data_IF_839012281213
#
_entry.id   IF_839012281213
#
_cell.length_a   1.000
_cell.length_b   1.000
_cell.length_c   1.000
_cell.angle_alpha   90.00
_cell.angle_beta   90.00
_cell.angle_gamma   90.00
#
_symmetry.space_group_name_H-M   'P 1'
#
loop_
_entity.id
_entity.type
_entity.pdbx_description
1 polymer ?
#
# COMPACT_ATOMS: atom_id res chain seq x y z
N UNK A 1 26.23 -2.27 -35.82
CA UNK A 1 26.15 -2.40 -34.45
C UNK A 1 24.59 -2.61 -33.86
N UNK A 2 24.17 -3.13 -33.35
CA UNK A 2 22.95 -3.47 -32.55
C UNK A 2 22.14 -2.08 -32.56
N UNK A 3 20.94 -2.00 -32.72
CA UNK A 3 20.30 -0.55 -32.41
C UNK A 3 20.19 -1.11 -31.10
N UNK A 4 19.63 0.14 -30.26
CA UNK A 4 18.95 -0.24 -29.11
C UNK A 4 17.38 0.10 -29.07
N UNK A 5 16.88 -0.53 -28.14
CA UNK A 5 15.55 -0.75 -28.25
C UNK A 5 14.91 0.30 -28.45
N UNK A 6 13.89 0.66 -29.32
CA UNK A 6 13.27 1.82 -29.84
C UNK A 6 12.22 2.71 -28.64
N UNK A 7 11.75 2.02 -27.60
CA UNK A 7 11.13 2.54 -26.54
C UNK A 7 11.65 2.13 -25.39
N UNK A 8 11.91 3.47 -24.89
CA UNK A 8 12.47 3.03 -22.88
C UNK A 8 11.08 2.27 -21.91
N UNK A 9 11.03 1.26 -22.17
CA UNK A 9 10.30 1.15 -21.19
C UNK A 9 11.08 -0.23 -20.31
N UNK A 10 10.19 -0.31 -18.68
CA UNK A 10 11.19 -1.30 -17.96
C UNK A 10 9.79 -2.15 -17.44
N UNK A 11 10.54 -2.93 -17.16
CA UNK A 11 9.56 -4.46 -16.99
C UNK A 11 9.99 -4.46 -15.52
N UNK A 12 8.80 -5.18 -14.54
CA UNK A 12 9.22 -5.64 -13.32
C UNK A 12 8.28 -6.80 -12.59
N UNK A 13 8.76 -7.59 -12.15
CA UNK A 13 7.77 -8.48 -12.08
C UNK A 13 8.48 -9.20 -10.43
N UNK A 14 7.11 -9.74 -10.08
CA UNK A 14 7.33 -10.05 -8.07
C UNK A 14 6.30 -11.06 -8.22
N UNK A 15 6.91 -12.12 -7.51
CA UNK A 15 5.78 -13.57 -7.07
C UNK A 15 6.39 -13.28 -5.22
N UNK A 16 4.85 -13.46 -4.69
CA UNK A 16 4.57 -13.33 -3.36
C UNK A 16 3.75 -14.53 -2.86
N UNK A 17 4.70 -15.47 -1.84
CA UNK A 17 4.22 -16.27 -1.42
C UNK A 17 2.70 -16.15 -0.29
N UNK A 18 1.58 -15.99 -0.51
CA UNK A 18 0.73 -16.05 0.54
C UNK A 18 0.35 -16.26 1.69
N UNK A 19 0.78 -17.76 1.93
CA UNK A 19 0.85 -18.28 2.99
C UNK A 19 2.33 -17.38 4.07
N UNK A 20 3.21 -17.22 3.62
CA UNK A 20 3.83 -16.01 4.42
C UNK A 20 2.88 -14.63 4.65
N UNK A 21 2.40 -13.69 3.86
CA UNK A 21 1.98 -12.95 4.72
C UNK A 21 0.64 -13.49 5.15
N UNK A 22 -0.02 -14.28 5.23
CA UNK A 22 -0.68 -15.06 6.29
C UNK A 22 -0.22 -15.35 7.68
N UNK A 23 1.04 -15.53 7.87
CA UNK A 23 1.96 -16.12 9.19
C UNK A 23 2.31 -14.30 9.54
N UNK A 24 2.95 -13.61 8.56
CA UNK A 24 3.08 -12.18 9.11
C UNK A 24 1.84 -11.27 9.89
N UNK A 25 0.72 -11.51 9.38
CA UNK A 25 -0.76 -10.94 9.88
C UNK A 25 -0.79 -11.74 11.01
N UNK A 26 -0.75 -13.01 11.46
CA UNK A 26 -1.06 -13.73 12.47
C UNK A 26 -0.06 -14.26 13.58
N UNK A 27 1.26 -13.77 12.85
CA UNK A 27 2.24 -13.59 13.79
C UNK A 27 2.20 -12.76 15.07
N UNK A 28 2.06 -13.47 16.20
CA UNK A 28 2.66 -13.11 17.58
C UNK A 28 4.03 -13.20 17.35
N UNK A 29 4.90 -11.75 17.79
CA UNK A 29 6.05 -11.73 18.27
C UNK A 29 6.32 -13.62 18.74
N UNK A 30 7.27 -14.25 18.17
CA UNK A 30 7.39 -15.91 18.25
C UNK A 30 8.33 -15.80 19.01
N UNK A 31 7.84 -16.33 20.81
CA UNK A 31 8.19 -17.75 21.26
C UNK A 31 9.95 -17.66 20.93
N UNK A 32 10.22 -16.60 21.37
CA UNK A 32 12.15 -17.16 21.77
C UNK A 32 12.35 -17.88 23.47
N UNK A 33 12.46 -19.16 22.96
CA UNK A 33 12.68 -19.89 23.63
C UNK A 33 12.11 -20.11 25.41
N UNK A 34 12.23 -21.38 26.00
CA UNK A 34 12.24 -21.63 26.94
C UNK A 34 11.17 -23.54 26.60
N UNK A 35 11.98 -24.63 26.45
CA UNK A 35 13.21 -25.05 27.37
C UNK A 35 13.82 -24.43 28.50
N UNK A 36 13.04 -24.80 29.51
CA UNK A 36 13.70 -24.82 31.13
C UNK A 36 14.51 -23.44 31.74
N UNK A 37 13.81 -22.75 32.63
CA UNK A 37 14.64 -22.93 33.93
C UNK A 37 13.26 -22.06 34.81
N UNK A 38 12.73 -22.28 36.13
CA UNK A 38 12.26 -22.15 37.20
C UNK A 38 12.90 -20.26 37.36
N UNK A 39 12.29 -19.69 38.10
CA UNK A 39 12.85 -18.73 39.07
C UNK A 39 12.98 -17.16 38.28
N UNK A 40 12.17 -16.09 38.50
CA UNK A 40 12.63 -14.78 38.73
C UNK A 40 11.92 -13.73 38.25
N UNK A 41 11.33 -13.06 39.09
CA UNK A 41 11.19 -11.86 38.90
C UNK A 41 10.66 -10.96 37.68
N UNK A 42 9.68 -10.33 37.15
CA UNK A 42 8.80 -10.01 36.37
C UNK A 42 9.58 -8.51 36.32
N UNK A 43 10.29 -8.39 35.22
CA UNK A 43 10.51 -7.07 34.50
C UNK A 43 9.96 -6.47 33.96
N UNK A 44 9.10 -5.54 33.40
CA UNK A 44 8.41 -4.74 32.43
C UNK A 44 9.38 -4.25 31.25
N UNK A 45 9.59 -5.08 30.11
CA UNK A 45 10.10 -4.99 28.70
C UNK A 45 9.34 -5.35 27.65
N UNK A 46 8.22 -4.43 27.07
CA UNK A 46 9.21 -4.40 25.47
C UNK A 46 8.42 -4.95 24.30
N UNK A 47 8.21 -6.39 24.70
CA UNK A 47 7.03 -6.98 23.53
C UNK A 47 6.37 -6.16 22.66
N UNK A 48 6.58 -6.20 21.55
CA UNK A 48 5.18 -5.71 20.83
C UNK A 48 4.31 -6.90 20.56
N UNK A 49 3.08 -6.42 20.69
CA UNK A 49 1.78 -7.15 20.57
C UNK A 49 1.56 -7.51 19.22
N UNK A 50 0.91 -9.02 19.08
CA UNK A 50 0.65 -9.49 17.63
C UNK A 50 -0.18 -8.36 16.89
N UNK A 51 -1.21 -7.89 17.64
CA UNK A 51 -2.08 -6.29 16.80
C UNK A 51 -0.88 -5.57 16.43
N UNK A 52 -0.03 -5.05 17.35
CA UNK A 52 0.95 -4.34 17.19
C UNK A 52 1.91 -4.67 15.40
N UNK A 53 2.28 -5.83 15.46
CA UNK A 53 3.11 -6.59 14.56
C UNK A 53 2.54 -5.88 12.90
N UNK A 54 1.21 -6.49 12.86
CA UNK A 54 0.21 -6.38 11.69
C UNK A 54 -0.16 -5.23 11.45
N UNK A 55 -0.48 -4.09 12.25
CA UNK A 55 -0.65 -2.69 12.23
C UNK A 55 0.81 -2.19 11.37
N UNK A 56 1.77 -2.38 12.04
CA UNK A 56 3.37 -1.93 11.70
C UNK A 56 3.56 -2.46 10.39
N UNK A 57 3.38 -4.07 9.67
CA UNK A 57 3.35 -4.43 8.88
C UNK A 57 2.52 -3.62 7.59
N UNK A 58 1.05 -3.73 7.97
CA UNK A 58 0.27 -3.00 6.94
C UNK A 58 0.46 -1.49 6.50
N UNK A 59 0.48 -0.55 7.91
CA UNK A 59 0.88 0.44 7.79
C UNK A 59 2.32 0.87 6.91
N UNK A 60 3.60 -0.14 7.41
CA UNK A 60 3.95 0.13 6.22
C UNK A 60 3.92 -0.20 4.34
N UNK A 61 2.96 -1.01 4.10
CA UNK A 61 2.72 -1.38 2.69
C UNK A 61 1.81 -1.03 2.49
N UNK A 62 0.91 -0.49 3.04
CA UNK A 62 -0.64 0.45 2.13
C UNK A 62 -0.32 2.19 2.60
N UNK A 63 -0.19 3.13 1.46
CA UNK A 63 -0.82 4.76 1.52
C UNK A 63 -2.10 4.68 2.29
N UNK A 64 -2.31 5.34 2.63
CA UNK A 64 -3.59 6.20 3.42
C UNK A 64 -4.76 5.81 2.47
N UNK A 65 -4.38 6.10 1.61
CA UNK A 65 -5.86 5.98 0.36
C UNK A 65 -6.09 5.03 -0.23
N UNK A 66 -5.21 3.87 0.20
CA UNK A 66 -5.41 2.31 -0.24
C UNK A 66 -5.64 1.76 1.11
N UNK A 67 -5.81 2.59 2.18
CA UNK A 67 -6.03 1.67 4.07
C UNK A 67 -7.36 2.16 3.75
N UNK A 68 -8.06 3.17 3.13
CA UNK A 68 -9.26 3.76 3.54
C UNK A 68 -10.33 3.18 2.07
N UNK A 69 -9.70 2.39 1.01
CA UNK A 69 -10.16 1.68 0.32
C UNK A 69 -10.20 0.16 0.95
N UNK A 70 -8.90 -0.24 1.37
CA UNK A 70 -9.07 -1.48 2.22
C UNK A 70 -10.05 -1.82 3.14
N UNK A 71 -10.63 -1.02 3.83
CA UNK A 71 -11.29 -0.66 4.98
C UNK A 71 -12.60 -0.97 4.48
N UNK A 72 -13.11 -0.22 3.61
CA UNK A 72 -14.03 -0.19 2.70
C UNK A 72 -14.65 -1.79 1.98
N UNK A 73 -13.89 -2.10 1.17
CA UNK A 73 -13.38 -3.60 0.74
C UNK A 73 -13.49 -4.43 1.29
N UNK A 74 -12.86 -4.24 2.74
CA UNK A 74 -12.88 -5.58 3.49
C UNK A 74 -14.65 -5.53 4.37
N UNK A 75 -15.15 -4.14 4.35
CA UNK A 75 -16.36 -4.35 5.14
C UNK A 75 -17.58 -4.56 4.42
N UNK A 76 -17.39 -4.45 2.87
CA UNK A 76 -18.47 -4.73 1.84
C UNK A 76 -18.82 -6.30 1.52
N UNK A 77 -20.38 -6.33 1.01
CA UNK A 77 -20.68 -7.63 0.54
C UNK A 77 -19.94 -7.83 -1.17
N UNK A 78 -18.49 -8.20 -0.49
CA UNK A 78 -18.10 -9.23 -1.50
C UNK A 78 -18.39 -10.43 -1.83
N UNK A 79 -19.79 -10.64 -2.19
CA UNK A 79 -20.46 -11.58 -2.94
C UNK A 79 -19.93 -12.93 -2.49
N UNK A 80 -20.62 -13.31 -0.99
CA UNK A 80 -20.47 -14.73 -0.75
C UNK A 80 -21.35 -15.84 -1.39
N UNK A 81 -20.50 -16.00 -2.78
CA UNK A 81 -21.00 -17.23 -3.55
C UNK A 81 -20.67 -18.19 -2.58
N UNK A 82 -21.15 -19.18 -1.97
CA UNK A 82 -21.16 -20.09 -1.51
C UNK A 82 -20.45 -21.38 -1.50
N UNK A 83 -19.43 -21.08 -1.58
CA UNK A 83 -17.87 -22.35 -2.23
C UNK A 83 -16.85 -21.32 -1.94
N UNK A 84 -16.22 -20.12 -1.56
CA UNK A 84 -15.56 -19.32 -1.97
C UNK A 84 -14.50 -19.82 -0.49
N UNK A 85 -12.87 -19.50 -0.19
CA UNK A 85 -12.12 -19.27 1.03
C UNK A 85 -12.70 -18.36 1.68
N UNK A 86 -12.39 -18.47 3.08
CA UNK A 86 -13.22 -17.49 4.44
C UNK A 86 -12.57 -16.17 4.60
N UNK A 87 -13.09 -15.28 5.18
CA UNK A 87 -13.12 -13.65 4.62
C UNK A 87 -11.33 -13.72 4.79
N UNK A 88 -10.93 -13.86 6.27
CA UNK A 88 -9.31 -14.11 6.66
C UNK A 88 -8.45 -14.43 5.40
N UNK A 89 -8.92 -15.54 4.32
CA UNK A 89 -8.10 -16.25 3.36
C UNK A 89 -8.28 -15.01 2.69
N UNK A 90 -9.18 -14.52 2.08
CA UNK A 90 -9.49 -13.41 0.92
C UNK A 90 -8.38 -12.30 1.82
N UNK A 91 -8.26 -12.66 2.79
CA UNK A 91 -7.51 -10.82 3.21
C UNK A 91 -5.83 -11.18 3.25
N UNK A 92 -5.52 -12.21 3.19
CA UNK A 92 -4.24 -12.89 3.00
C UNK A 92 -4.11 -12.61 1.50
N UNK A 93 -5.13 -13.19 0.36
CA UNK A 93 -4.99 -13.10 -1.30
C UNK A 93 -4.90 -11.39 -1.25
N UNK A 94 -5.40 -10.79 -0.80
CA UNK A 94 -5.81 -9.06 -1.24
C UNK A 94 -4.55 -8.78 -1.30
N UNK A 95 -3.77 -8.69 0.34
CA UNK A 95 -2.32 -7.89 0.74
C UNK A 95 -1.44 -9.10 0.18
N UNK A 96 -1.46 -9.94 -0.17
CA UNK A 96 0.19 -10.65 -1.24
C UNK A 96 -0.02 -10.60 -2.47
N UNK A 97 -0.98 -9.87 -3.08
CA UNK A 97 -1.83 -9.11 -4.56
C UNK A 97 -0.97 -7.82 -4.47
N UNK A 98 -1.13 -7.30 -3.33
CA UNK A 98 -0.63 -5.53 -3.51
C UNK A 98 0.78 -5.56 -2.67
N UNK A 99 1.20 -6.81 -2.10
CA UNK A 99 2.63 -6.64 -2.08
C UNK A 99 3.47 -6.80 -3.28
N UNK A 100 3.28 -8.40 -4.25
CA UNK A 100 3.63 -8.57 -5.28
C UNK A 100 3.21 -7.22 -6.15
N UNK A 101 2.51 -6.42 -6.44
CA UNK A 101 2.24 -5.12 -7.07
C UNK A 101 3.54 -4.13 -7.15
N UNK A 102 3.43 -3.85 -5.33
CA UNK A 102 4.01 -2.87 -4.93
C UNK A 102 5.91 -3.32 -5.59
N UNK A 103 6.67 -4.20 -5.37
CA UNK A 103 7.15 -4.66 -5.20
C UNK A 103 8.12 -4.89 -7.05
N UNK A 104 6.79 -5.12 -7.85
CA UNK A 104 6.92 -5.19 -9.35
C UNK A 104 6.93 -3.55 -9.30
N UNK A 105 5.80 -2.82 -8.85
CA UNK A 105 6.35 -1.54 -9.46
C UNK A 105 7.61 -0.57 -9.04
N UNK A 106 8.08 -1.16 -8.12
CA UNK A 106 9.46 -0.42 -7.08
C UNK A 106 10.50 -1.53 -8.68
N UNK A 107 10.43 -2.17 -8.99
CA UNK A 107 11.36 -3.23 -10.00
C UNK A 107 11.43 -2.68 -11.38
N UNK A 108 10.12 -2.57 -11.53
CA UNK A 108 9.39 -1.49 -13.59
C UNK A 108 10.47 0.39 -12.89
N UNK A 109 9.94 0.40 -11.93
CA UNK A 109 10.83 2.22 -11.67
C UNK A 109 11.79 2.34 -11.19
N UNK A 110 12.77 2.18 -12.08
CA UNK A 110 14.13 1.73 -11.52
C UNK A 110 14.74 3.27 -11.41
N UNK A 111 14.34 3.99 -12.15
CA UNK A 111 15.03 5.50 -11.83
C UNK A 111 14.42 6.67 -10.50
N UNK A 112 13.75 5.86 -9.83
CA UNK A 112 13.77 6.66 -9.11
C UNK A 112 13.79 5.51 -7.83
N UNK A 113 14.23 6.14 -6.36
CA UNK A 113 14.48 5.45 -5.28
C UNK A 113 13.26 5.55 -4.80
N UNK A 114 12.09 4.42 -4.68
CA UNK A 114 10.62 4.70 -4.66
C UNK A 114 10.39 3.81 -3.27
N UNK A 115 9.57 4.31 -1.90
CA UNK A 115 8.80 3.18 -0.93
C UNK A 115 7.23 3.19 -1.30
N UNK A 116 6.86 2.30 -1.09
CA UNK A 116 5.95 1.48 -0.95
C UNK A 116 4.43 3.12 -0.79
N UNK A 117 4.46 3.79 -0.06
CA UNK A 117 3.72 5.56 -0.26
C UNK A 117 3.44 6.18 -0.59
N UNK A 118 5.11 5.54 -1.98
CA UNK A 118 5.32 6.39 -3.30
C UNK A 118 4.00 5.87 -4.46
N UNK A 119 3.59 5.06 -4.05
CA UNK A 119 2.64 4.03 -4.73
C UNK A 119 1.08 3.44 -4.38
N UNK A 120 0.26 4.30 -5.16
CA UNK A 120 -1.17 3.68 -4.50
C UNK A 120 -1.62 2.69 -5.69
N UNK A 121 -2.19 1.98 -5.20
CA UNK A 121 -3.12 0.70 -6.34
C UNK A 121 -4.35 0.83 -5.70
N UNK A 122 -5.10 1.43 -6.73
CA UNK A 122 -6.88 1.03 -6.43
C UNK A 122 -7.60 0.59 -8.04
N UNK A 123 -9.05 0.31 -7.74
CA UNK A 123 -9.81 -0.34 -8.67
C UNK A 123 -9.77 1.01 -10.03
N UNK A 124 -9.89 0.88 -11.22
CA UNK A 124 -9.72 1.85 -12.16
C UNK A 124 -10.47 2.89 -12.34
N UNK A 125 -11.91 2.03 -11.71
CA UNK A 125 -12.69 3.43 -11.88
C UNK A 125 -12.59 4.43 -10.11
N UNK A 126 -11.77 4.25 -9.14
CA UNK A 126 -12.02 4.95 -8.04
C UNK A 126 -10.48 5.91 -8.33
N UNK A 127 -10.95 7.47 -8.02
CA UNK A 127 -10.22 8.38 -8.50
C UNK A 127 -9.81 9.16 -7.10
N UNK A 128 -9.06 10.05 -6.78
CA UNK A 128 -8.51 10.53 -6.22
C UNK A 128 -8.96 11.78 -6.36
N UNK A 129 -9.64 12.73 -5.88
CA UNK A 129 -9.97 12.88 -4.34
C UNK A 129 -11.43 12.22 -4.33
N UNK A 130 -12.14 11.18 -5.45
CA UNK A 130 -13.74 10.91 -5.01
C UNK A 130 -13.84 9.35 -4.38
N UNK A 131 -12.51 9.19 -3.49
CA UNK A 131 -12.30 7.79 -3.52
C UNK A 131 -13.72 7.21 -2.77
N UNK A 132 -14.80 8.09 -1.96
CA UNK A 132 -15.99 7.83 -1.12
C UNK A 132 -17.07 7.80 -1.84
N UNK A 133 -16.58 8.44 -3.13
CA UNK A 133 -18.21 8.70 -4.38
C UNK A 133 -17.64 7.06 -5.15
N UNK A 134 -16.54 7.02 -5.79
CA UNK A 134 -16.06 5.88 -6.42
C UNK A 134 -16.51 4.97 -5.70
N UNK A 135 -15.68 4.17 -4.91
CA UNK A 135 -16.10 3.03 -3.92
C UNK A 135 -17.30 2.52 -3.33
N UNK A 136 -18.55 3.66 -3.39
CA UNK A 136 -19.94 3.67 -3.11
C UNK A 136 -20.47 2.91 -4.66
N UNK A 137 -20.14 3.45 -5.92
CA UNK A 137 -20.63 2.91 -7.14
C UNK A 137 -20.21 1.52 -7.48
N UNK A 138 -19.05 1.22 -6.33
CA UNK A 138 -18.64 0.12 -6.92
C UNK A 138 -19.27 -1.15 -5.64
N UNK A 139 -20.22 -0.68 -5.22
CA UNK A 139 -20.92 -1.61 -3.87
C UNK A 139 -21.87 -2.41 -5.09
N UNK A 140 -21.37 -3.88 -4.79
CA UNK A 140 -22.14 -4.47 -5.40
C UNK A 140 -22.11 -5.22 -7.10
N UNK A 141 -20.96 -4.57 -7.76
CA UNK A 141 -20.55 -4.87 -8.86
C UNK A 141 -18.93 -5.45 -8.81
N UNK A 142 -19.29 -6.83 -9.73
CA UNK A 142 -17.85 -7.75 -9.93
C UNK A 142 -16.57 -6.43 -10.93
N UNK A 143 -15.90 -6.12 -10.43
CA UNK A 143 -14.71 -5.05 -10.83
C UNK A 143 -14.11 -5.99 -11.72
N UNK A 144 -14.02 -6.49 -12.83
CA UNK A 144 -13.46 -7.47 -13.34
C UNK A 144 -12.01 -6.66 -14.28
N UNK A 145 -11.60 -5.25 -13.89
CA UNK A 145 -10.97 -4.55 -14.43
C UNK A 145 -9.66 -4.23 -13.97
N UNK A 146 -8.16 -4.14 -14.61
CA UNK A 146 -7.10 -3.84 -14.02
C UNK A 146 -7.04 -2.92 -13.19
N UNK A 147 -6.10 -3.21 -12.00
CA UNK A 147 -6.04 -2.06 -10.81
C UNK A 147 -5.77 -0.80 -11.92
N UNK A 148 -6.12 0.30 -11.31
CA UNK A 148 -4.83 1.72 -11.67
C UNK A 148 -3.95 1.56 -10.66
N UNK A 149 -2.54 1.93 -10.91
CA UNK A 149 -1.54 1.97 -10.44
C UNK A 149 -1.06 3.48 -10.49
N UNK A 150 -0.70 4.13 -9.71
CA UNK A 150 -0.12 5.39 -9.82
C UNK A 150 0.91 5.60 -8.63
N UNK A 151 2.02 6.01 -9.46
CA UNK A 151 3.47 5.68 -9.07
C UNK A 151 3.07 7.97 -8.88
N UNK A 152 3.33 8.05 -7.23
CA UNK A 152 3.40 9.85 -6.95
C UNK A 152 4.70 10.43 -7.49
N UNK A 153 4.25 11.78 -7.89
CA UNK A 153 5.18 12.62 -7.83
C UNK A 153 6.48 13.09 -6.62
N UNK A 154 7.70 12.98 -6.81
CA UNK A 154 8.64 13.32 -5.70
C UNK A 154 7.60 13.97 -4.70
N UNK A 155 7.29 14.29 -3.51
CA UNK A 155 7.40 15.16 -1.95
C UNK A 155 7.75 16.29 -2.71
N UNK A 156 7.42 17.67 -2.77
CA UNK A 156 8.02 18.61 -2.26
C UNK A 156 9.12 19.09 -1.00
N UNK A 157 10.40 19.38 -1.02
CA UNK A 157 11.23 20.11 0.11
C UNK A 157 9.66 21.16 0.90
N UNK A 158 9.73 20.89 2.24
CA UNK A 158 8.99 21.75 3.03
C UNK A 158 9.55 23.20 2.62
N UNK A 159 8.76 24.35 1.89
CA UNK A 159 9.81 25.41 2.27
C UNK A 159 9.59 26.25 3.68
N UNK A 160 11.18 25.67 4.50
CA UNK A 160 11.30 26.06 5.46
C UNK A 160 11.29 28.11 5.50
N UNK A 161 9.96 28.15 6.11
CA UNK A 161 9.91 29.78 6.15
C UNK A 161 11.09 30.08 7.29
N UNK A 162 12.50 30.86 7.40
CA UNK A 162 12.78 30.79 8.60
C UNK A 162 11.61 31.58 9.89
N UNK A 163 11.98 30.93 10.99
CA UNK A 163 10.95 31.20 12.03
C UNK A 163 10.73 32.82 12.65
N UNK A 164 10.07 33.37 12.21
CA UNK A 164 9.28 33.85 13.30
C UNK A 164 8.80 33.11 14.95
N UNK A 165 9.29 33.51 15.82
CA UNK A 165 9.04 32.97 17.04
C UNK A 165 7.47 33.08 17.41
N UNK A 166 6.61 32.62 17.47
CA UNK A 166 5.43 32.79 18.03
C UNK A 166 5.34 31.25 18.41
N UNK A 167 5.36 30.78 19.50
CA UNK A 167 4.82 29.65 20.79
C UNK A 167 3.96 30.26 21.22
N UNK A 168 2.88 29.79 20.42
CA UNK A 168 1.35 29.50 20.39
C UNK A 168 0.80 28.30 19.99
N UNK A 169 0.42 28.18 21.11
CA UNK A 169 -0.28 26.78 21.05
C UNK A 169 -1.95 26.69 20.21
N UNK A 170 -1.35 25.78 19.22
CA UNK A 170 -2.57 26.21 17.96
C UNK A 170 -3.74 24.73 18.50
N UNK A 171 -5.02 25.35 18.31
CA UNK A 171 -6.10 25.09 18.32
C UNK A 171 -6.08 23.80 16.97
N UNK A 172 -6.68 23.11 17.59
CA UNK A 172 -6.99 21.76 17.03
C UNK A 172 -6.95 21.46 15.38
N UNK A 173 -5.38 21.47 14.84
CA UNK A 173 -5.78 21.86 13.20
C UNK A 173 -7.29 21.12 12.91
N UNK A 174 -8.04 21.46 11.93
CA UNK A 174 -9.12 20.88 10.86
C UNK A 174 -8.38 19.60 10.60
N UNK A 175 -8.31 18.56 10.81
CA UNK A 175 -8.21 17.05 10.18
C UNK A 175 -9.25 16.72 8.79
N UNK A 176 -8.01 16.80 8.06
CA UNK A 176 -9.71 16.32 6.43
C UNK A 176 -9.72 14.80 7.27
N UNK A 177 -10.86 14.51 6.70
CA UNK A 177 -11.47 12.90 6.74
C UNK A 177 -10.09 11.83 6.52
N UNK A 178 -8.96 12.01 6.49
CA UNK A 178 -7.84 10.98 6.26
C UNK A 178 -7.19 11.29 7.42
N UNK A 179 -7.69 11.78 8.48
CA UNK A 179 -6.32 12.04 9.59
C UNK A 179 -5.29 13.11 9.28
N UNK A 180 -5.26 13.90 8.12
CA UNK A 180 -3.85 14.66 7.60
C UNK A 180 -4.71 16.01 7.83
N UNK A 181 -3.29 17.25 7.75
CA UNK A 181 -3.76 18.55 7.56
C UNK A 181 -4.10 18.85 6.32
N UNK A 182 -4.96 19.89 6.14
CA UNK A 182 -4.81 20.33 4.74
C UNK A 182 -3.65 20.65 3.90
N UNK A 183 -2.57 20.76 4.32
CA UNK A 183 -1.31 21.27 4.11
C UNK A 183 -0.69 19.67 3.07
N UNK A 184 -0.98 18.67 3.91
CA UNK A 184 -0.39 17.32 3.74
C UNK A 184 -1.42 16.73 2.39
N UNK A 185 -2.85 17.09 2.96
CA UNK A 185 -3.80 16.39 1.73
C UNK A 185 -3.26 16.97 0.56
N UNK A 186 -3.35 18.50 0.01
CA UNK A 186 -2.78 19.24 -0.98
C UNK A 186 -1.64 19.01 -2.03
N UNK A 187 -0.73 18.41 -0.86
CA UNK A 187 0.41 18.02 -1.37
C UNK A 187 0.16 16.47 -2.13
N UNK A 188 -0.37 15.65 -1.60
CA UNK A 188 -0.77 14.60 -1.44
C UNK A 188 -1.63 14.39 -3.17
N UNK A 189 -2.21 15.11 -2.71
CA UNK A 189 -3.70 15.02 -4.66
C UNK A 189 -2.91 16.16 -5.23
N UNK A 190 -1.55 16.95 -5.36
CA UNK A 190 -0.56 17.00 -6.22
C UNK A 190 0.36 15.97 -6.84
N UNK A 191 0.77 14.94 -5.93
CA UNK A 191 1.59 14.51 -5.98
C UNK A 191 0.79 13.05 -6.75
N UNK A 192 -0.31 12.78 -6.53
CA UNK A 192 -1.24 12.28 -7.37
C UNK A 192 -1.60 12.66 -8.71
N UNK A 193 -2.07 13.64 -9.14
CA UNK A 193 -2.37 14.39 -9.75
C UNK A 193 -0.92 14.25 -11.22
N UNK A 194 0.26 15.08 -10.17
CA UNK A 194 1.43 14.91 -10.96
C UNK A 194 2.30 12.92 -10.90
N UNK A 195 1.82 12.76 -10.64
CA UNK A 195 1.71 10.99 -10.92
C UNK A 195 2.03 10.76 -11.99
N UNK A 196 2.81 9.49 -12.01
CA UNK A 196 2.75 8.88 -13.17
C UNK A 196 2.02 7.25 -13.45
N UNK A 197 0.91 6.89 -13.79
CA UNK A 197 0.55 5.83 -14.27
C UNK A 197 0.94 4.89 -15.03
N UNK A 198 1.35 4.07 -14.12
CA UNK A 198 1.94 2.22 -14.86
C UNK A 198 1.26 1.21 -15.07
N UNK A 199 1.33 0.54 -16.32
CA UNK A 199 0.67 -0.87 -16.42
C UNK A 199 0.91 -1.98 -15.31
N UNK A 200 -0.37 -2.26 -14.68
CA UNK A 200 -0.52 -3.19 -13.82
C UNK A 200 -1.12 -4.57 -14.08
N UNK A 201 -0.63 -5.57 -13.74
CA UNK A 201 -1.36 -6.42 -14.00
C UNK A 201 -1.18 -7.58 -12.12
N UNK A 202 -2.37 -8.05 -11.80
CA UNK A 202 -1.98 -8.82 -10.54
C UNK A 202 -2.70 -9.60 -10.92
N UNK A 203 -2.45 -11.57 -10.65
CA UNK A 203 -3.10 -12.91 -10.75
C UNK A 203 -2.75 -13.09 -9.23
N UNK A 204 -3.46 -14.35 -8.85
CA UNK A 204 -3.55 -15.47 -8.15
C UNK A 204 -3.02 -16.79 -8.78
N UNK A 205 -2.52 -17.37 -8.61
CA UNK A 205 -2.39 -18.89 -8.48
C UNK A 205 -2.02 -19.98 -7.38
N UNK A 206 -3.07 -20.54 -6.86
CA UNK A 206 -2.66 -21.78 -5.73
C UNK A 206 -2.21 -20.32 -4.77
N UNK A 207 -1.06 -21.18 -4.30
CA UNK A 207 -0.55 -20.16 -2.86
C UNK A 207 0.16 -18.94 -3.20
N UNK A 208 0.44 -18.68 -4.18
CA UNK A 208 0.85 -17.14 -5.19
C UNK A 208 0.43 -16.34 -5.63
N UNK A 209 0.35 -14.87 -5.01
CA UNK A 209 0.03 -14.00 -5.96
C UNK A 209 1.40 -13.43 -7.13
N UNK A 210 0.84 -13.22 -8.38
CA UNK A 210 1.98 -12.64 -8.65
C UNK A 210 1.36 -11.62 -9.61
N UNK A 211 2.58 -10.57 -9.36
CA UNK A 211 2.11 -9.59 -10.33
C UNK A 211 3.28 -9.11 -12.06
N UNK A 212 2.92 -7.82 -12.46
CA UNK A 212 3.75 -7.95 -13.41
C UNK A 212 3.43 -6.50 -14.21
N UNK A 213 4.40 -5.44 -13.80
CA UNK A 213 4.50 -4.21 -13.67
C UNK A 213 5.21 -3.50 -15.48
N UNK A 214 4.48 -2.84 -15.92
CA UNK A 214 5.48 -1.88 -17.25
C UNK A 214 5.30 -0.81 -16.88
N UNK A 215 6.72 0.00 -16.80
CA UNK A 215 6.44 1.69 -16.74
C UNK A 215 7.27 2.29 -17.93
N UNK A 216 6.93 2.81 -17.99
CA UNK A 216 7.76 4.32 -18.72
C UNK A 216 9.12 4.51 -18.02
N UNK A 217 10.11 4.44 -19.08
CA UNK A 217 10.72 4.95 -18.14
C UNK A 217 11.98 6.40 -19.29
N UNK A 218 12.01 7.19 -18.19
CA UNK A 218 12.29 8.50 -18.61
C UNK A 218 13.62 8.31 -19.56
N UNK A 219 13.47 9.43 -20.77
CA UNK A 219 14.75 9.30 -21.61
C UNK A 219 15.30 10.86 -21.42
N UNK A 220 16.60 9.85 -21.14
CA UNK A 220 17.52 10.62 -20.77
C UNK A 220 17.82 11.53 -22.44
N UNK A 221 17.48 12.53 -22.47
CA UNK A 221 17.79 13.63 -23.26
C UNK A 221 19.43 14.18 -23.19
#
# INVERSE_FOLDING_TARGET
>A
MPKPFPHCMQVGVDICHTPRISRLLSSSPLKSLQRGSENGISSTQGGATPTQTRERFLNRLFNRYEVAHYQMARLGPYDDNLTGPPLRLREHYFIAGRYAAKEAIIKAVRHRNLSFHDIVVLPHPVRLPSLEEDSLLLKGQPFAGSPRAVVLAKRRKPVRFDKFPTRTTHPLRPETKFGVSLEEYEEDMRRWEEGEEVQLNISHDGEYAIAVCLAACPVSL
#
